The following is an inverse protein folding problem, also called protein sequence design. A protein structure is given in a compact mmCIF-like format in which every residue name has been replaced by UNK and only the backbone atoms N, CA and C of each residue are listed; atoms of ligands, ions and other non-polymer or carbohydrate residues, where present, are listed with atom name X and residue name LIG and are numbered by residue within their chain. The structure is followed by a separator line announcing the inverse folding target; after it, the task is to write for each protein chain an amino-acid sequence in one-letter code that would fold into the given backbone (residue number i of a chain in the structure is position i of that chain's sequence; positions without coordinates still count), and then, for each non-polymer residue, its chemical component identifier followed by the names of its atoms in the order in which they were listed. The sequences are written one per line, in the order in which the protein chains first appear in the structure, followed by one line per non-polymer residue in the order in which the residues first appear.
data_IF_591043291384
#
_entry.id   IF_591043291384
#
_cell.length_a   1.000
_cell.length_b   1.000
_cell.length_c   1.000
_cell.angle_alpha   90.00
_cell.angle_beta   90.00
_cell.angle_gamma   90.00
#
_symmetry.space_group_name_H-M   'P 1'
#
loop_
_entity.id
_entity.type
_entity.pdbx_description
1 polymer ?
#
# COMPACT_ATOMS: atom_id res chain seq x y z
N UNK A 1 4.24 -24.45 -22.06
CA UNK A 1 4.82 -24.99 -21.57
C UNK A 1 5.92 -25.79 -22.39
N UNK A 2 7.29 -25.83 -21.72
CA UNK A 2 8.44 -26.42 -22.46
C UNK A 2 8.25 -27.85 -21.91
N UNK A 3 9.14 -28.70 -22.80
CA UNK A 3 9.38 -30.30 -22.51
C UNK A 3 11.02 -30.38 -22.91
N UNK A 4 11.65 -31.52 -21.83
CA UNK A 4 12.77 -31.73 -22.72
C UNK A 4 13.04 -33.43 -22.36
N UNK A 5 12.97 -34.06 -23.55
CA UNK A 5 13.17 -35.47 -23.15
C UNK A 5 14.73 -36.10 -23.28
N UNK A 6 15.06 -36.81 -22.28
CA UNK A 6 16.49 -37.09 -22.55
C UNK A 6 16.60 -38.97 -22.38
N UNK A 7 17.46 -39.47 -23.24
CA UNK A 7 17.28 -40.70 -23.33
C UNK A 7 18.49 -41.28 -21.78
N UNK A 8 18.13 -42.30 -20.80
CA UNK A 8 19.21 -42.44 -19.36
C UNK A 8 19.92 -43.54 -20.26
N UNK A 9 20.72 -44.05 -18.97
CA UNK A 9 21.38 -45.48 -19.57
C UNK A 9 20.09 -46.30 -19.24
N UNK A 10 20.89 -47.45 -19.87
CA UNK A 10 19.66 -49.10 -20.46
C UNK A 10 18.30 -48.46 -20.48
N UNK A 11 18.41 -47.73 -21.68
CA UNK A 11 17.49 -47.00 -22.15
C UNK A 11 16.15 -47.03 -21.53
N UNK A 12 16.65 -46.22 -20.40
CA UNK A 12 15.42 -45.21 -19.37
C UNK A 12 15.09 -43.83 -20.21
N UNK A 13 13.92 -43.29 -20.23
CA UNK A 13 13.21 -41.93 -21.19
C UNK A 13 13.12 -41.40 -19.72
N UNK A 14 14.01 -40.00 -19.81
CA UNK A 14 13.34 -39.08 -18.67
C UNK A 14 12.85 -37.69 -19.54
N UNK A 15 11.78 -37.82 -18.90
CA UNK A 15 10.53 -36.55 -19.43
C UNK A 15 10.70 -34.97 -18.77
N UNK A 16 11.26 -33.87 -18.56
CA UNK A 16 11.41 -32.82 -17.95
C UNK A 16 10.79 -31.99 -18.66
N UNK A 17 9.55 -31.50 -17.63
CA UNK A 17 8.52 -30.41 -17.89
C UNK A 17 8.71 -28.93 -16.86
N UNK A 18 8.36 -27.75 -17.88
CA UNK A 18 8.83 -26.81 -17.31
C UNK A 18 7.58 -25.61 -17.63
N UNK A 19 7.30 -24.68 -17.06
CA UNK A 19 6.33 -23.52 -17.46
C UNK A 19 7.99 -22.40 -17.25
N UNK A 20 7.38 -21.13 -18.43
CA UNK A 20 8.57 -20.38 -18.10
C UNK A 20 8.26 -19.64 -16.97
N UNK A 21 6.80 -19.36 -16.38
CA UNK A 21 5.97 -18.45 -15.68
C UNK A 21 5.21 -19.36 -14.17
N UNK A 22 5.74 -19.07 -13.12
CA UNK A 22 4.54 -19.00 -11.98
C UNK A 22 4.36 -17.36 -11.30
N UNK A 23 2.80 -17.81 -11.14
CA UNK A 23 2.21 -16.22 -10.63
C UNK A 23 1.88 -16.82 -9.22
N UNK A 24 1.81 -16.32 -8.52
CA UNK A 24 2.29 -16.27 -6.90
C UNK A 24 0.93 -14.90 -6.50
N UNK A 25 0.07 -15.03 -6.01
CA UNK A 25 -0.96 -14.05 -5.23
C UNK A 25 -1.11 -14.10 -4.34
N UNK A 26 -0.21 -12.90 -3.50
CA UNK A 26 0.15 -12.59 -2.16
C UNK A 26 -0.73 -11.28 -1.79
N UNK A 27 -1.36 -10.45 -2.61
CA UNK A 27 -2.16 -9.20 -2.97
C UNK A 27 -3.22 -9.44 -1.93
N UNK A 28 -3.90 -10.44 -1.40
CA UNK A 28 -5.01 -10.33 -0.77
C UNK A 28 -6.00 -9.49 -1.22
N UNK A 29 -6.29 -9.98 -2.96
CA UNK A 29 -6.80 -9.33 -4.00
C UNK A 29 -7.15 -10.51 -4.99
N UNK A 30 -8.58 -10.51 -5.13
CA UNK A 30 -8.60 -11.72 -6.34
C UNK A 30 -8.42 -10.99 -7.59
N UNK A 31 -7.78 -11.84 -8.30
CA UNK A 31 -6.80 -11.23 -9.77
C UNK A 31 -7.22 -12.13 -10.73
N UNK A 32 -7.51 -12.19 -12.00
CA UNK A 32 -7.48 -12.18 -13.75
C UNK A 32 -6.74 -11.74 -13.70
N UNK A 33 -6.02 -13.30 -15.00
CA UNK A 33 -4.75 -12.69 -15.68
C UNK A 33 -5.56 -12.85 -17.07
N UNK A 34 -4.88 -11.82 -17.77
CA UNK A 34 -5.21 -11.89 -19.14
C UNK A 34 -3.68 -11.53 -20.27
N UNK A 35 -3.32 -12.44 -21.50
CA UNK A 35 -2.39 -12.22 -22.32
C UNK A 35 -3.14 -11.05 -22.98
N UNK A 36 -1.88 -9.90 -23.64
CA UNK A 36 -2.07 -9.41 -24.89
C UNK A 36 -3.08 -9.76 -25.60
N UNK A 37 -2.52 -11.00 -26.74
CA UNK A 37 -2.86 -11.29 -28.31
C UNK A 37 -3.55 -12.17 -27.95
N UNK A 38 -4.35 -13.08 -26.39
CA UNK A 38 -5.33 -13.97 -26.02
C UNK A 38 -7.03 -13.13 -25.61
N UNK A 39 -7.85 -13.74 -26.74
CA UNK A 39 -9.35 -13.47 -26.90
C UNK A 39 -10.39 -13.80 -25.44
N UNK A 40 -9.43 -15.13 -24.72
CA UNK A 40 -9.82 -15.85 -23.12
C UNK A 40 -9.11 -15.62 -22.23
N UNK A 41 -9.19 -15.48 -21.17
CA UNK A 41 -8.63 -15.92 -20.06
C UNK A 41 -7.41 -16.68 -20.11
N UNK A 42 -6.65 -16.35 -19.20
CA UNK A 42 -5.13 -17.50 -18.96
C UNK A 42 -5.63 -18.71 -18.87
N UNK A 43 -5.29 -19.92 -19.85
CA UNK A 43 -5.50 -21.15 -19.76
C UNK A 43 -5.13 -21.84 -18.00
N UNK A 44 -5.81 -22.36 -17.68
CA UNK A 44 -5.12 -23.23 -16.06
C UNK A 44 -5.47 -22.12 -15.08
N UNK A 45 -6.30 -20.84 -14.80
CA UNK A 45 -6.92 -19.78 -13.99
C UNK A 45 -7.82 -21.12 -14.04
N UNK A 46 -8.42 -21.04 -12.70
CA UNK A 46 -9.37 -21.90 -12.03
C UNK A 46 -9.73 -20.96 -11.06
N UNK A 47 -11.42 -21.30 -10.64
CA UNK A 47 -12.05 -20.51 -9.81
C UNK A 47 -11.16 -20.48 -8.59
N UNK A 48 -10.18 -21.39 -7.91
CA UNK A 48 -9.95 -21.54 -6.68
C UNK A 48 -8.45 -20.23 -6.68
N UNK A 49 -7.94 -20.26 -7.89
CA UNK A 49 -6.81 -18.70 -8.28
C UNK A 49 -7.45 -17.63 -7.97
N UNK A 50 -8.60 -17.50 -8.42
CA UNK A 50 -9.79 -16.33 -8.16
C UNK A 50 -9.61 -15.81 -6.73
N UNK A 51 -9.73 -16.94 -6.10
CA UNK A 51 -9.69 -16.21 -4.55
C UNK A 51 -8.48 -15.41 -3.83
N UNK A 52 -8.69 -14.76 -3.59
CA UNK A 52 -7.68 -13.28 -2.74
C UNK A 52 -6.68 -14.27 -1.75
N UNK A 53 -6.86 -15.37 -1.39
CA UNK A 53 -5.99 -16.26 -0.58
C UNK A 53 -5.33 -17.41 -0.87
N UNK A 54 -5.40 -17.79 -2.44
CA UNK A 54 -5.07 -19.13 -2.95
C UNK A 54 -3.79 -18.90 -2.76
N UNK A 55 -3.11 -20.31 -2.34
CA UNK A 55 -1.75 -20.04 -2.10
C UNK A 55 -1.10 -21.26 -3.03
N UNK A 56 -2.18 -21.38 -4.12
CA UNK A 56 -1.53 -22.13 -5.29
C UNK A 56 -0.73 -21.13 -6.46
N UNK A 57 0.45 -21.83 -6.85
CA UNK A 57 1.16 -20.58 -7.62
C UNK A 57 0.65 -21.53 -9.16
N UNK A 58 0.02 -20.46 -9.72
CA UNK A 58 -0.57 -20.29 -11.35
C UNK A 58 0.60 -20.40 -12.19
N UNK A 59 0.75 -21.85 -12.49
CA UNK A 59 1.79 -21.97 -13.66
C UNK A 59 1.09 -21.61 -15.13
N UNK A 60 1.58 -20.46 -15.30
CA UNK A 60 1.65 -19.69 -16.92
C UNK A 60 2.80 -19.77 -17.41
N UNK A 61 2.05 -19.40 -19.13
CA UNK A 61 3.00 -19.54 -20.29
C UNK A 61 2.45 -18.65 -21.17
N UNK A 62 3.02 -17.84 -22.03
CA UNK A 62 2.75 -16.94 -22.92
C UNK A 62 2.63 -17.57 -24.76
N UNK A 63 1.76 -17.55 -25.28
CA UNK A 63 2.09 -18.10 -26.41
C UNK A 63 3.22 -17.08 -27.38
N UNK A 64 3.11 -16.14 -27.09
CA UNK A 64 4.17 -15.18 -27.33
C UNK A 64 5.60 -14.43 -26.69
N UNK A 65 6.23 -13.81 -27.14
CA UNK A 65 7.31 -12.89 -26.19
C UNK A 65 5.94 -11.43 -25.63
N UNK A 66 5.44 -11.99 -24.65
CA UNK A 66 4.25 -10.81 -24.43
C UNK A 66 4.04 -10.36 -23.44
N UNK A 67 3.75 -9.11 -23.45
CA UNK A 67 3.34 -8.45 -22.22
C UNK A 67 2.04 -9.28 -21.65
N UNK A 68 1.82 -9.33 -20.09
CA UNK A 68 0.69 -9.33 -19.20
C UNK A 68 -0.36 -8.19 -19.29
N UNK A 69 -1.66 -8.24 -18.36
CA UNK A 69 -2.77 -7.76 -18.13
C UNK A 69 -3.22 -8.58 -16.99
N UNK A 70 -3.62 -7.20 -15.72
CA UNK A 70 -4.07 -8.07 -14.87
C UNK A 70 -5.80 -6.97 -14.54
N UNK A 71 -6.27 -8.01 -14.32
CA UNK A 71 -8.40 -7.69 -14.18
C UNK A 71 -8.26 -7.81 -12.15
N UNK A 72 -9.06 -7.02 -11.61
CA UNK A 72 -9.85 -7.94 -10.57
C UNK A 72 -10.55 -8.63 -11.03
N UNK A 73 -10.93 -9.63 -9.93
CA UNK A 73 -12.27 -10.41 -9.69
C UNK A 73 -13.63 -9.74 -9.54
N UNK A 74 -14.75 -10.17 -9.52
CA UNK A 74 -15.63 -9.38 -9.37
C UNK A 74 -16.38 -9.58 -8.32
N UNK A 75 -15.51 -10.69 -7.52
CA UNK A 75 -16.48 -11.18 -6.15
C UNK A 75 -15.79 -9.64 -5.22
N UNK A 76 -14.99 -9.25 -5.59
CA UNK A 76 -14.45 -7.76 -4.42
C UNK A 76 -15.24 -6.31 -5.25
N UNK A 77 -15.93 -6.39 -6.18
CA UNK A 77 -17.04 -5.35 -6.58
C UNK A 77 -18.28 -5.48 -6.20
N UNK A 78 -18.55 -5.96 -4.47
CA UNK A 78 -19.87 -5.69 -4.20
C UNK A 78 -20.42 -4.52 -3.96
N UNK A 79 -19.60 -3.48 -4.27
CA UNK A 79 -20.17 -1.74 -4.63
C UNK A 79 -21.35 -2.11 -6.25
N UNK A 80 -22.54 -1.60 -5.73
CA UNK A 80 -23.26 -1.64 -6.80
C UNK A 80 -22.90 -0.84 -8.05
N UNK A 81 -22.97 -1.32 -9.11
CA UNK A 81 -22.32 -0.35 -10.55
C UNK A 81 -21.16 0.10 -10.69
N UNK A 82 -20.38 -0.58 -9.32
CA UNK A 82 -18.51 -0.86 -10.32
C UNK A 82 -18.11 -1.56 -10.86
N UNK A 83 -17.03 -1.28 -11.73
CA UNK A 83 -16.38 -2.38 -13.29
C UNK A 83 -15.12 -1.79 -13.25
N UNK A 84 -14.48 -3.60 -13.21
CA UNK A 84 -13.32 -3.76 -13.12
C UNK A 84 -12.77 -2.64 -14.56
N UNK A 85 -11.33 -2.62 -14.83
CA UNK A 85 -10.70 -2.65 -16.06
C UNK A 85 -9.26 -3.39 -16.08
N UNK A 86 -8.97 -3.48 -16.50
CA UNK A 86 -7.67 -4.29 -16.97
C UNK A 86 -6.38 -3.45 -16.48
N UNK A 87 -5.53 -3.56 -15.90
CA UNK A 87 -4.29 -2.85 -15.91
C UNK A 87 -3.49 -2.20 -17.27
N UNK A 88 -2.44 -1.15 -17.17
CA UNK A 88 -1.83 -1.29 -18.12
C UNK A 88 -1.11 -2.57 -18.41
N UNK A 89 -0.44 -2.46 -19.88
CA UNK A 89 0.70 -3.60 -20.18
C UNK A 89 1.90 -3.50 -19.01
N UNK A 90 2.46 -4.43 -19.08
CA UNK A 90 3.79 -4.87 -18.62
C UNK A 90 4.69 -5.85 -18.93
N UNK A 91 6.13 -5.32 -18.72
CA UNK A 91 6.63 -6.72 -19.28
C UNK A 91 6.81 -7.67 -17.96
N UNK A 92 7.05 -9.04 -18.13
CA UNK A 92 7.37 -9.85 -17.00
C UNK A 92 8.97 -10.30 -17.16
N UNK A 93 9.95 -8.87 -17.18
CA UNK A 93 11.00 -8.97 -17.09
C UNK A 93 11.62 -8.58 -15.54
N UNK A 94 12.40 -9.65 -14.97
CA UNK A 94 12.88 -9.84 -14.01
C UNK A 94 13.06 -8.44 -13.21
N UNK A 95 12.76 -7.92 -11.95
CA UNK A 95 12.86 -7.06 -10.91
C UNK A 95 11.72 -6.38 -10.46
N UNK A 96 11.62 -5.48 -9.82
CA UNK A 96 10.38 -4.86 -9.24
C UNK A 96 9.85 -3.82 -9.79
N UNK A 97 8.15 -4.21 -10.08
CA UNK A 97 7.62 -3.27 -10.84
C UNK A 97 5.97 -3.14 -9.73
N UNK A 98 5.34 -1.96 -10.02
CA UNK A 98 4.11 -1.81 -9.52
C UNK A 98 3.33 -1.64 -10.72
N UNK A 99 1.73 -2.17 -9.91
CA UNK A 99 0.67 -2.08 -10.82
C UNK A 99 -0.22 -1.51 -10.54
N UNK A 100 -0.90 -0.16 -11.11
CA UNK A 100 -2.55 0.72 -10.48
C UNK A 100 -3.67 -0.34 -11.18
N UNK A 101 -4.06 -0.98 -10.78
CA UNK A 101 -5.64 -1.90 -11.27
C UNK A 101 -6.61 -0.29 -10.96
N UNK A 102 -7.56 -0.72 -11.58
CA UNK A 102 -8.77 0.39 -11.37
C UNK A 102 -9.98 -0.09 -11.42
N UNK A 103 -11.35 -0.06 -10.60
CA UNK A 103 -12.42 -0.17 -10.73
C UNK A 103 -13.54 1.37 -10.99
N UNK A 104 -14.05 1.13 -12.27
CA UNK A 104 -14.58 2.68 -12.41
C UNK A 104 -15.95 2.42 -12.00
N UNK A 105 -16.71 3.53 -11.55
CA UNK A 105 -18.35 3.96 -11.45
C UNK A 105 -18.81 4.77 -12.59
N UNK A 106 -19.80 4.73 -12.73
CA UNK A 106 -20.54 5.59 -13.98
C UNK A 106 -20.52 7.01 -13.25
N UNK A 107 -21.30 6.96 -11.63
CA UNK A 107 -21.19 8.40 -10.65
C UNK A 107 -20.56 8.51 -10.56
N UNK A 108 -19.88 7.65 -9.58
CA UNK A 108 -18.70 7.64 -8.35
C UNK A 108 -17.22 7.64 -8.83
N UNK A 109 -16.29 8.11 -7.60
CA UNK A 109 -14.64 8.49 -7.84
C UNK A 109 -14.10 6.84 -8.52
N UNK A 110 -13.57 7.06 -9.00
CA UNK A 110 -12.81 5.44 -9.61
C UNK A 110 -11.88 4.95 -8.64
N UNK A 111 -12.02 4.00 -8.19
CA UNK A 111 -11.12 3.00 -7.19
C UNK A 111 -9.87 2.70 -7.48
N UNK A 112 -9.01 3.04 -6.90
CA UNK A 112 -7.48 2.33 -7.46
C UNK A 112 -7.06 1.00 -6.32
N UNK A 113 -6.10 0.11 -6.62
CA UNK A 113 -5.62 -0.71 -6.40
C UNK A 113 -3.86 -0.68 -6.66
N UNK A 114 -3.08 -0.44 -5.58
CA UNK A 114 -1.66 -0.89 -5.83
C UNK A 114 -1.44 -1.92 -5.71
N UNK A 115 -0.96 -3.04 -6.50
CA UNK A 115 0.21 -3.70 -6.72
C UNK A 115 1.68 -3.63 -6.84
N UNK A 116 2.51 -4.79 -6.14
CA UNK A 116 3.79 -4.64 -6.05
C UNK A 116 3.66 -5.78 -7.04
N UNK A 117 4.94 -6.07 -8.05
CA UNK A 117 5.11 -7.08 -8.78
C UNK A 117 6.73 -7.56 -8.40
N UNK A 118 7.01 -8.59 -8.15
CA UNK A 118 8.65 -9.35 -8.06
C UNK A 118 8.14 -10.00 -9.25
N UNK A 119 9.74 -9.62 -10.06
CA UNK A 119 10.10 -10.86 -10.84
C UNK A 119 11.01 -11.22 -10.39
N UNK A 120 11.08 -12.87 -10.27
CA UNK A 120 12.51 -13.28 -9.90
C UNK A 120 13.29 -14.71 -10.36
N UNK A 121 14.12 -15.17 -10.47
CA UNK A 121 14.45 -16.17 -11.84
C UNK A 121 13.74 -17.45 -10.36
N UNK A 122 13.40 -18.79 -10.34
CA UNK A 122 13.50 -19.57 -9.69
C UNK A 122 14.45 -20.24 -9.54
N UNK A 123 14.96 -21.34 -8.40
CA UNK A 123 15.87 -21.60 -8.04
C UNK A 123 16.13 -23.14 -7.67
N UNK A 124 17.16 -24.32 -7.63
CA UNK A 124 17.38 -25.21 -7.68
C UNK A 124 16.64 -25.93 -8.94
N UNK A 125 15.47 -26.76 -8.96
CA UNK A 125 14.42 -27.57 -9.77
C UNK A 125 14.12 -27.18 -11.18
N UNK A 126 13.69 -25.47 -10.20
CA UNK A 126 12.96 -24.72 -10.91
C UNK A 126 13.74 -23.31 -11.30
N UNK A 127 15.25 -23.46 -11.86
CA UNK A 127 15.95 -22.49 -12.52
C UNK A 127 15.68 -21.82 -14.02
N UNK A 128 14.84 -22.88 -14.73
CA UNK A 128 14.13 -22.40 -16.00
C UNK A 128 12.86 -21.78 -15.92
N UNK A 129 12.13 -21.81 -14.57
CA UNK A 129 11.18 -21.14 -14.65
C UNK A 129 11.43 -19.47 -13.53
N UNK A 130 10.43 -18.29 -13.94
CA UNK A 130 10.65 -17.52 -13.38
C UNK A 130 9.22 -17.12 -12.09
N UNK A 131 9.62 -17.20 -11.31
CA UNK A 131 8.64 -16.22 -10.32
C UNK A 131 7.92 -15.21 -10.13
N UNK A 132 6.61 -14.51 -10.65
CA UNK A 132 6.13 -13.38 -10.30
C UNK A 132 5.20 -13.18 -9.31
N UNK A 133 5.41 -12.53 -8.34
CA UNK A 133 4.84 -12.68 -7.01
C UNK A 133 4.33 -11.27 -7.17
N UNK A 134 3.03 -11.81 -6.72
CA UNK A 134 1.94 -10.34 -6.82
C UNK A 134 1.78 -9.80 -5.10
N UNK A 135 2.03 -8.44 -5.08
CA UNK A 135 1.43 -8.54 -3.05
C UNK A 135 1.17 -7.21 -3.06
N UNK A 136 0.43 -6.85 -2.14
CA UNK A 136 0.11 -5.40 -1.60
C UNK A 136 1.35 -4.39 -1.82
N UNK A 137 0.94 -3.27 -2.18
CA UNK A 137 2.09 -1.99 -2.46
C UNK A 137 1.81 -1.60 -1.51
N UNK A 138 0.94 -1.48 -0.45
CA UNK A 138 1.31 -1.01 0.88
C UNK A 138 1.08 -1.63 1.97
N UNK A 139 1.63 -2.04 3.35
CA UNK A 139 1.43 -2.31 4.84
C UNK A 139 1.85 -1.45 5.69
N UNK A 140 0.63 -1.04 6.32
CA UNK A 140 1.00 -0.49 7.40
C UNK A 140 1.12 -1.24 8.72
N UNK A 141 2.37 -1.01 8.99
CA UNK A 141 2.32 -1.65 10.77
C UNK A 141 2.20 -0.97 12.22
N UNK A 142 1.94 -0.76 12.58
CA UNK A 142 1.66 -0.05 14.41
C UNK A 142 2.06 -0.96 14.94
N UNK A 143 3.33 -0.85 15.17
CA UNK A 143 4.24 -0.51 16.52
C UNK A 143 3.75 -0.59 17.68
N UNK A 144 3.52 0.76 17.75
CA UNK A 144 3.20 2.11 18.62
C UNK A 144 2.22 1.15 19.65
N UNK A 145 2.48 2.03 20.79
CA UNK A 145 1.69 1.99 22.25
C UNK A 145 0.33 2.22 21.63
N UNK A 146 -0.11 2.42 21.08
CA UNK A 146 -1.34 3.52 20.25
C UNK A 146 -2.11 2.86 19.42
N UNK A 147 -3.49 3.31 19.39
CA UNK A 147 -4.22 3.21 18.36
C UNK A 147 -4.23 4.21 17.41
N UNK A 148 -4.19 3.67 15.70
CA UNK A 148 -3.52 4.75 14.90
C UNK A 148 -5.02 4.67 14.22
N UNK A 149 -5.56 5.95 14.07
CA UNK A 149 -6.76 6.78 13.07
C UNK A 149 -6.09 6.91 11.99
N UNK A 150 -6.54 6.13 10.37
CA UNK A 150 -5.84 6.27 9.49
C UNK A 150 -6.78 6.74 8.30
N UNK A 151 -6.67 7.71 6.77
CA UNK A 151 -7.98 7.81 6.28
C UNK A 151 -6.76 8.43 4.81
N UNK A 152 -7.63 8.57 3.81
CA UNK A 152 -7.34 9.49 2.50
C UNK A 152 -7.06 10.98 3.52
N UNK A 153 -6.42 11.89 2.56
CA UNK A 153 -6.50 12.92 2.56
C UNK A 153 -7.97 13.83 2.74
N UNK A 154 -8.48 13.35 1.82
CA UNK A 154 -10.11 13.67 0.71
C UNK A 154 -11.16 13.38 2.31
N UNK A 155 -10.92 12.96 3.00
CA UNK A 155 -11.79 12.03 3.80
C UNK A 155 -11.58 12.50 5.43
N UNK A 156 -10.42 13.13 5.44
CA UNK A 156 -10.23 13.83 7.08
C UNK A 156 -11.27 14.19 7.66
N UNK A 157 -12.64 14.65 6.97
CA UNK A 157 -13.50 15.20 7.20
C UNK A 157 -14.58 14.33 7.79
N UNK A 158 -14.25 12.90 7.67
CA UNK A 158 -15.38 11.72 7.57
C UNK A 158 -14.78 10.69 8.45
N UNK A 159 -14.96 10.58 9.53
CA UNK A 159 -14.30 10.09 10.85
C UNK A 159 -15.12 9.14 10.67
N UNK A 160 -15.95 8.40 10.37
CA UNK A 160 -16.72 7.18 10.06
C UNK A 160 -15.89 6.28 9.23
N UNK A 161 -14.98 6.71 7.86
CA UNK A 161 -14.54 6.28 7.03
C UNK A 161 -13.34 5.44 8.05
N UNK A 162 -12.48 6.44 9.17
CA UNK A 162 -11.34 6.01 9.30
C UNK A 162 -11.10 4.55 9.51
N UNK A 163 -9.91 4.28 9.30
CA UNK A 163 -9.41 2.79 9.37
C UNK A 163 -8.84 2.73 10.69
N UNK A 164 -9.26 2.31 11.73
CA UNK A 164 -8.56 2.04 12.82
C UNK A 164 -7.66 1.07 13.03
N UNK A 165 -6.38 0.90 13.15
CA UNK A 165 -5.55 0.30 14.02
C UNK A 165 -4.68 0.15 15.26
N UNK A 166 -5.47 -1.19 15.61
CA UNK A 166 -4.69 -1.35 16.83
C UNK A 166 -3.29 -1.32 17.35
N UNK A 167 -2.85 -0.99 18.37
CA UNK A 167 -1.86 -1.59 19.16
C UNK A 167 -1.21 -2.40 18.74
N UNK A 168 0.03 -2.83 18.39
CA UNK A 168 0.82 -3.96 17.78
C UNK A 168 0.02 -5.27 16.39
N UNK A 169 -0.56 -4.22 16.02
CA UNK A 169 -1.35 -4.68 14.90
C UNK A 169 -0.67 -4.40 13.13
N UNK A 170 -1.19 -4.93 11.86
CA UNK A 170 -0.54 -4.62 11.06
C UNK A 170 -1.96 -4.72 10.04
N UNK A 171 -2.14 -4.01 8.96
CA UNK A 171 -2.79 -4.14 8.24
C UNK A 171 -2.24 -3.37 6.79
N UNK A 172 -2.77 -4.59 5.45
CA UNK A 172 -2.67 -4.27 4.02
C UNK A 172 -3.77 -2.98 3.97
N UNK A 173 -2.71 -2.18 3.35
CA UNK A 173 -3.52 -1.30 2.88
C UNK A 173 -3.80 -1.23 1.34
N UNK A 174 -4.85 -1.14 0.75
CA UNK A 174 -5.11 -1.29 -0.64
C UNK A 174 -6.05 -0.14 -1.68
N UNK A 175 -5.77 1.02 -1.28
CA UNK A 175 -6.17 1.94 -1.49
C UNK A 175 -5.17 3.22 -2.31
N UNK A 176 -5.85 4.59 -3.19
CA UNK A 176 -5.28 5.50 -3.77
C UNK A 176 -4.18 5.97 -2.35
N UNK A 177 -2.60 6.28 -2.52
CA UNK A 177 -1.93 7.07 -2.20
C UNK A 177 -1.61 8.17 -2.54
N UNK A 178 -2.66 9.38 -2.12
CA UNK A 178 -1.70 10.38 -1.89
C UNK A 178 -2.25 11.18 -0.42
N UNK A 179 -0.88 11.26 0.06
CA UNK A 179 -1.24 11.45 1.74
C UNK A 179 -2.14 11.88 2.52
N UNK A 180 -1.57 10.48 3.59
CA UNK A 180 -2.62 10.30 4.59
C UNK A 180 -2.54 10.89 5.93
N UNK A 181 -3.27 12.23 6.38
CA UNK A 181 -3.31 12.77 7.93
C UNK A 181 -3.84 11.78 8.93
N UNK A 182 -2.89 11.61 10.44
CA UNK A 182 -4.00 11.45 11.36
C UNK A 182 -4.29 11.87 11.98
N UNK A 183 -5.67 11.76 12.83
CA UNK A 183 -5.99 12.55 14.16
C UNK A 183 -6.32 11.46 15.32
N UNK A 184 -5.84 12.01 16.06
CA UNK A 184 -5.85 11.46 17.98
C UNK A 184 -7.41 11.45 18.00
N UNK A 185 -8.47 10.97 18.77
CA UNK A 185 -9.38 10.54 19.44
C UNK A 185 -9.71 11.90 20.41
N UNK A 186 -8.11 12.09 21.34
CA UNK A 186 -8.22 12.57 22.19
C UNK A 186 -7.54 14.21 22.63
N UNK A 187 -7.74 14.53 21.39
CA UNK A 187 -6.83 15.88 20.47
C UNK A 187 -5.64 16.35 21.08
N UNK A 188 -5.04 15.28 21.88
CA UNK A 188 -3.23 15.97 22.25
C UNK A 188 -2.55 15.31 21.24
N UNK A 189 -1.74 16.32 20.67
CA UNK A 189 -0.74 16.01 19.48
C UNK A 189 0.36 14.86 20.11
N UNK A 190 0.48 14.05 19.87
CA UNK A 190 1.49 12.96 19.91
C UNK A 190 2.33 12.82 18.81
N UNK A 191 3.63 12.48 19.52
CA UNK A 191 4.56 12.29 18.35
C UNK A 191 4.65 10.96 18.25
N UNK A 192 4.22 10.05 16.55
CA UNK A 192 5.20 8.51 16.21
C UNK A 192 5.83 9.20 15.76
N UNK A 193 6.89 8.03 15.19
CA UNK A 193 8.25 7.57 14.43
C UNK A 193 7.42 6.68 13.36
N UNK A 194 7.62 7.60 12.16
CA UNK A 194 7.44 6.97 10.75
C UNK A 194 8.63 6.35 9.88
N UNK A 195 8.91 4.75 10.08
CA UNK A 195 9.56 4.38 9.12
C UNK A 195 9.15 3.93 7.43
N UNK A 196 9.62 4.18 6.94
CA UNK A 196 9.33 3.57 5.20
C UNK A 196 10.42 2.58 4.71
N UNK A 197 10.10 1.46 4.63
CA UNK A 197 11.21 0.84 3.98
C UNK A 197 10.39 0.00 2.24
N UNK A 198 10.76 0.43 1.87
CA UNK A 198 10.95 -1.11 0.08
C UNK A 198 10.98 -1.98 0.57
N UNK A 199 10.62 -3.29 0.57
CA UNK A 199 10.80 -4.52 0.93
C UNK A 199 10.51 -5.71 -0.40
N UNK A 200 11.35 -5.50 -1.62
CA UNK A 200 10.73 -5.66 -2.80
C UNK A 200 9.75 -4.63 -3.52
N UNK A 201 8.67 -5.34 -3.77
CA UNK A 201 7.84 -4.59 -4.33
C UNK A 201 6.57 -4.16 -3.38
N UNK A 202 6.89 -4.49 -1.97
CA UNK A 202 5.94 -3.74 -0.73
C UNK A 202 6.48 -2.70 -0.09
N UNK A 203 5.60 -1.32 0.00
CA UNK A 203 5.79 -0.56 1.17
C UNK A 203 5.53 -0.97 2.65
N UNK A 204 6.52 -1.52 3.33
CA UNK A 204 6.22 -1.36 5.01
C UNK A 204 6.05 0.29 5.47
N UNK A 205 5.38 0.54 5.79
CA UNK A 205 5.69 1.78 6.66
C UNK A 205 4.76 1.21 7.94
N UNK A 206 6.16 1.37 9.10
CA UNK A 206 6.13 1.01 10.38
C UNK A 206 5.56 2.15 11.50
N UNK A 207 4.88 2.50 12.37
CA UNK A 207 4.52 3.46 13.28
C UNK A 207 5.18 2.77 14.22
N UNK A 208 6.13 3.48 15.48
CA UNK A 208 6.57 3.49 16.66
C UNK A 208 6.82 4.70 17.70
N UNK A 209 6.04 4.27 18.81
CA UNK A 209 6.68 5.56 19.73
C UNK A 209 7.82 6.38 20.01
N UNK A 210 7.22 7.67 19.73
CA UNK A 210 8.35 8.59 19.49
C UNK A 210 9.11 9.02 21.06
N UNK A 211 8.80 8.23 22.00
CA UNK A 211 9.79 8.78 23.35
C UNK A 211 10.99 9.06 23.71
N UNK A 212 11.88 7.94 22.74
CA UNK A 212 13.71 8.11 22.72
C UNK A 212 13.83 9.17 21.59
N UNK A 213 12.89 9.86 21.03
CA UNK A 213 13.59 10.51 19.90
C UNK A 213 13.40 12.29 20.33
N UNK A 214 14.10 13.31 20.07
CA UNK A 214 13.80 14.56 20.30
C UNK A 214 12.79 14.86 19.44
N UNK A 215 12.04 15.87 20.11
CA UNK A 215 10.59 16.37 19.26
C UNK A 215 11.66 17.24 18.02
N UNK A 216 10.99 17.23 16.94
CA UNK A 216 11.08 18.51 15.57
C UNK A 216 11.12 19.73 16.32
N UNK A 217 10.90 20.63 16.61
CA UNK A 217 11.12 21.81 17.41
C UNK A 217 10.07 21.47 18.84
N UNK A 218 10.81 22.68 19.74
CA UNK A 218 10.45 22.79 20.99
C UNK A 218 9.91 24.04 21.20
N UNK A 219 8.67 24.65 21.38
CA UNK A 219 8.46 25.71 22.06
C UNK A 219 8.90 26.06 23.32
N UNK A 220 9.06 27.43 23.33
CA UNK A 220 9.28 27.39 25.03
C UNK A 220 8.38 28.81 25.40
N UNK A 221 7.93 28.71 26.42
CA UNK A 221 6.92 30.08 26.49
C UNK A 221 7.54 30.20 28.13
N UNK A 222 8.25 31.33 27.98
CA UNK A 222 9.05 31.84 28.74
C UNK A 222 8.25 33.31 29.72
N UNK A 223 7.51 33.80 29.30
CA UNK A 223 6.28 34.60 29.48
C UNK A 223 5.33 34.16 31.05
N UNK A 224 4.53 35.04 31.37
CA UNK A 224 4.00 35.14 32.44
C UNK A 224 2.17 34.77 32.03
N UNK A 225 1.75 34.72 30.90
CA UNK A 225 1.07 34.29 30.03
C UNK A 225 0.74 33.32 28.88
N UNK A 226 -0.19 32.59 29.09
CA UNK A 226 -0.35 31.73 27.68
C UNK A 226 -0.71 32.18 26.19
N UNK A 227 0.14 31.63 25.66
CA UNK A 227 0.36 32.20 24.04
C UNK A 227 -0.49 30.75 23.34
N UNK A 228 -1.26 31.11 22.42
CA UNK A 228 -1.95 30.53 21.60
C UNK A 228 -0.93 30.79 20.48
N UNK A 229 -1.03 29.48 19.44
CA UNK A 229 0.33 29.40 18.52
C UNK A 229 -0.40 28.42 17.54
N UNK A 230 -0.14 28.70 15.89
CA UNK A 230 -0.86 27.79 15.06
C UNK A 230 0.78 28.07 13.83
N UNK A 231 0.23 27.46 13.03
CA UNK A 231 1.29 27.30 11.52
C UNK A 231 0.45 28.19 10.74
N UNK A 232 1.37 29.38 10.40
CA UNK A 232 0.56 30.24 9.22
C UNK A 232 0.00 29.51 8.21
N UNK A 233 -1.29 29.60 8.08
CA UNK A 233 -2.01 29.07 6.48
C UNK A 233 -2.21 29.93 5.79
N UNK A 234 -2.40 29.80 4.48
CA UNK A 234 -3.28 30.97 3.52
C UNK A 234 -4.92 30.82 3.57
N UNK A 235 -5.71 29.60 4.28
CA UNK A 235 -7.00 29.54 4.23
C UNK A 235 -7.51 29.66 5.44
N UNK A 236 -8.82 28.70 5.92
CA UNK A 236 -9.04 28.74 6.42
C UNK A 236 -8.69 27.94 7.68
N UNK A 237 -8.44 28.12 8.99
CA UNK A 237 -7.48 27.09 9.74
C UNK A 237 -8.57 26.81 10.46
N UNK A 238 -7.97 24.82 10.79
CA UNK A 238 -9.53 24.13 11.63
C UNK A 238 -9.54 24.84 12.58
N UNK A 239 -9.96 24.76 13.98
CA UNK A 239 -9.87 24.62 15.31
C UNK A 239 -8.85 24.09 16.31
N UNK A 240 -8.84 23.18 15.72
CA UNK A 240 -8.29 22.04 16.31
C UNK A 240 -6.51 22.10 16.13
N UNK A 241 -5.91 22.89 15.80
CA UNK A 241 -4.78 23.48 15.12
C UNK A 241 -4.05 24.45 15.76
N UNK A 242 -5.26 25.30 16.71
CA UNK A 242 -4.89 26.30 17.40
C UNK A 242 -4.61 25.76 19.06
N UNK A 243 -3.32 25.91 19.44
CA UNK A 243 -2.71 25.01 20.38
C UNK A 243 -2.22 26.06 21.45
N UNK A 244 -2.67 25.77 22.77
CA UNK A 244 -1.93 26.71 23.49
C UNK A 244 -0.80 26.22 24.26
N UNK A 245 0.11 27.28 24.41
CA UNK A 245 1.09 26.84 25.18
C UNK A 245 1.11 27.90 26.64
N UNK A 246 0.95 26.78 27.99
CA UNK A 246 0.68 27.86 29.23
C UNK A 246 2.21 28.39 29.12
N UNK A 247 2.01 29.67 30.20
CA UNK A 247 3.05 30.29 31.38
C UNK A 247 3.93 29.14 31.36
N UNK A 248 5.06 30.11 31.48
CA UNK A 248 6.50 29.24 32.24
C UNK A 248 6.38 27.60 31.77
N UNK A 249 5.90 27.54 30.28
CA UNK A 249 5.79 25.70 30.25
C UNK A 249 6.84 25.97 28.96
N UNK A 250 6.56 24.91 28.47
CA UNK A 250 7.10 24.18 26.97
C UNK A 250 5.84 23.07 26.34
N UNK A 251 6.11 22.85 24.88
CA UNK A 251 5.49 22.11 24.39
C UNK A 251 6.18 21.72 23.24
N UNK A 252 6.09 20.36 22.15
CA UNK A 252 6.94 19.56 21.29
C UNK A 252 5.73 19.82 20.48
N UNK A 253 6.05 20.39 19.11
CA UNK A 253 5.31 20.77 17.99
C UNK A 253 6.11 20.31 16.80
N UNK A 254 5.12 19.83 15.66
CA UNK A 254 5.82 19.90 14.15
C UNK A 254 4.91 20.89 13.58
N UNK A 255 5.23 20.86 12.35
CA UNK A 255 4.47 21.90 11.37
C UNK A 255 3.32 20.64 11.02
N UNK A 256 1.92 21.82 10.99
CA UNK A 256 0.88 21.34 10.56
C UNK A 256 0.72 20.70 9.63
N UNK A 257 1.21 21.87 8.32
CA UNK A 257 1.19 21.40 6.85
C UNK A 257 2.82 21.62 6.54
N UNK A 258 3.24 20.48 5.83
CA UNK A 258 5.34 19.93 5.73
C UNK A 258 5.09 21.05 4.48
N UNK A 259 4.24 21.19 3.66
CA UNK A 259 4.92 21.90 2.70
C UNK A 259 3.95 23.33 2.51
N UNK A 260 3.05 24.04 3.59
CA UNK A 260 2.93 25.53 3.91
C UNK A 260 4.01 26.55 4.29
N UNK A 261 3.64 27.52 4.62
CA UNK A 261 4.45 28.51 5.04
C UNK A 261 5.02 27.81 6.49
N UNK A 262 6.54 28.20 6.79
CA UNK A 262 7.12 27.77 8.02
C UNK A 262 7.27 29.04 8.77
N UNK A 263 6.11 29.17 8.97
CA UNK A 263 6.28 31.02 9.79
C UNK A 263 5.03 30.17 10.70
N UNK A 264 5.41 30.78 12.50
CA UNK A 264 3.91 30.69 13.87
C UNK A 264 3.65 31.89 13.71
N UNK A 265 2.26 31.54 13.69
CA UNK A 265 1.72 33.19 14.38
C UNK A 265 1.30 32.80 15.86
N UNK A 266 1.58 34.09 16.29
CA UNK A 266 1.77 33.79 17.81
C UNK A 266 0.55 34.95 18.53
N UNK A 267 -0.63 34.61 19.18
CA UNK A 267 -1.55 35.78 19.85
C UNK A 267 -1.91 35.53 21.53
N UNK A 268 -1.38 36.41 22.27
CA UNK A 268 -1.64 36.40 23.40
C UNK A 268 -3.04 35.54 23.75
N UNK A 269 -3.58 34.33 24.58
CA UNK A 269 -4.36 33.78 24.48
C UNK A 269 -4.92 34.94 26.18
N UNK A 270 -5.70 35.42 26.25
CA UNK A 270 -6.62 36.17 27.33
C UNK A 270 -7.73 35.27 28.29
#
# INVERSE_FOLDING_TARGET
MYGNVRLGVGGSISLSLWVPYWIVNKSGIPLILKQEAADSEAAGQMAEHEQAKDRHPLMFSFADDGYAWYELDMDLAKEANYRPRYSHKFALTPGVQALKLSVVHETLPTLYYNIGVEVRAGTGRYKDTQVVLLTSRYVISNQSSFTLSVCHHDLIDRVSEHVHIASQCSLVWNENYEDCRQIDADETPRFVRVEIILNSAVFCVTFTDADYYPPPIRIENQSDVPVLYQQQSEGPIGQHLRTICKARSHIDYAWDDLYGSRRMVLQISF
#
